data_IF_909036711013
#
_entry.id   IF_909036711013
#
_cell.length_a   1.000
_cell.length_b   1.000
_cell.length_c   1.000
_cell.angle_alpha   90.00
_cell.angle_beta   90.00
_cell.angle_gamma   90.00
#
_symmetry.space_group_name_H-M   'P 1'
#
loop_
_entity.id
_entity.type
_entity.pdbx_description
1 polymer ?
#
# COMPACT_ATOMS: atom_id res chain seq x y z
N UNK A 1 -57.97 -3.19 -31.63
CA UNK A 1 -58.13 -1.99 -31.12
C UNK A 1 -57.86 -1.90 -29.27
N UNK A 2 -56.83 -1.27 -28.86
CA UNK A 2 -56.34 -0.98 -27.60
C UNK A 2 -56.40 -1.81 -26.32
N UNK A 3 -55.38 -1.61 -25.85
CA UNK A 3 -54.06 -1.38 -24.66
C UNK A 3 -54.63 -1.82 -23.67
N UNK A 4 -53.66 -2.44 -23.11
CA UNK A 4 -53.09 -2.61 -21.11
C UNK A 4 -53.53 -2.22 -20.18
N UNK A 5 -53.45 -3.14 -18.88
CA UNK A 5 -52.52 -2.63 -17.90
C UNK A 5 -51.67 -3.49 -17.22
N UNK A 6 -50.90 -2.94 -16.57
CA UNK A 6 -49.42 -3.85 -15.75
C UNK A 6 -49.92 -4.02 -14.55
N UNK A 7 -49.14 -4.81 -14.13
CA UNK A 7 -48.38 -5.04 -12.20
C UNK A 7 -47.24 -5.31 -12.67
N UNK A 8 -46.22 -4.53 -12.24
CA UNK A 8 -44.57 -4.64 -11.67
C UNK A 8 -44.51 -5.62 -10.38
N UNK A 9 -43.69 -6.07 -10.55
CA UNK A 9 -43.19 -7.22 -9.46
C UNK A 9 -41.97 -7.14 -9.75
N UNK A 10 -41.17 -6.04 -9.20
CA UNK A 10 -39.55 -6.09 -9.49
C UNK A 10 -39.28 -6.69 -7.96
N UNK A 11 -38.37 -7.36 -7.87
CA UNK A 11 -37.13 -8.02 -6.96
C UNK A 11 -36.00 -7.93 -7.41
N UNK A 12 -35.09 -6.75 -7.62
CA UNK A 12 -33.51 -6.57 -7.90
C UNK A 12 -32.81 -7.15 -6.83
N UNK A 13 -32.09 -8.37 -6.36
CA UNK A 13 -31.36 -8.86 -5.83
C UNK A 13 -30.39 -8.76 -6.41
N UNK A 14 -29.52 -7.47 -6.57
CA UNK A 14 -27.97 -7.07 -6.49
C UNK A 14 -27.57 -7.20 -5.36
N UNK A 15 -26.97 -8.63 -5.44
CA UNK A 15 -26.05 -8.83 -4.10
C UNK A 15 -24.62 -8.40 -4.66
N UNK A 16 -24.52 -7.29 -4.25
CA UNK A 16 -23.75 -6.14 -4.35
C UNK A 16 -22.46 -6.62 -3.25
N UNK A 17 -21.54 -7.74 -2.74
CA UNK A 17 -21.03 -7.87 -2.41
C UNK A 17 -19.78 -7.46 -2.61
N UNK A 18 -19.87 -6.25 -1.77
CA UNK A 18 -18.18 -5.34 -2.06
C UNK A 18 -17.22 -6.39 -1.52
N UNK A 19 -16.36 -6.11 -2.49
CA UNK A 19 -15.22 -7.38 -2.49
C UNK A 19 -14.36 -6.73 -1.00
N UNK A 20 -14.28 -7.54 -0.42
CA UNK A 20 -13.56 -7.99 0.74
C UNK A 20 -11.71 -6.99 0.55
N UNK A 21 -11.56 -5.99 1.22
CA UNK A 21 -10.11 -5.78 0.46
C UNK A 21 -9.39 -6.79 0.81
N UNK A 22 -8.38 -6.75 0.13
CA UNK A 22 -7.21 -7.74 -0.04
C UNK A 22 -6.15 -6.70 -0.37
N UNK A 23 -5.15 -7.44 1.04
CA UNK A 23 -4.09 -6.64 1.36
C UNK A 23 -2.97 -7.33 1.14
N UNK A 24 -1.58 -7.36 0.26
CA UNK A 24 -0.34 -7.97 -0.23
C UNK A 24 0.93 -6.78 -0.07
N UNK A 25 0.99 -7.36 1.32
CA UNK A 25 2.13 -7.00 2.24
C UNK A 25 3.65 -7.71 1.51
N UNK A 26 4.20 -6.27 1.21
CA UNK A 26 6.25 -6.88 0.88
C UNK A 26 6.63 -7.16 1.68
N UNK A 27 6.49 -8.21 2.22
CA UNK A 27 7.21 -8.98 3.60
C UNK A 27 9.05 -8.16 3.50
N UNK A 28 9.75 -8.44 2.66
CA UNK A 28 10.85 -8.05 2.50
C UNK A 28 11.25 -6.67 2.95
N UNK A 29 10.60 -5.65 2.91
CA UNK A 29 11.15 -4.44 2.61
C UNK A 29 10.35 -4.36 3.82
N UNK A 30 9.17 -4.49 4.97
CA UNK A 30 8.75 -4.60 6.16
C UNK A 30 9.53 -5.24 7.60
N UNK A 31 10.45 -6.12 6.85
CA UNK A 31 11.59 -7.05 7.66
C UNK A 31 12.42 -6.05 8.18
N UNK A 32 12.86 -5.56 6.55
CA UNK A 32 14.23 -4.22 6.84
C UNK A 32 13.93 -3.36 7.28
N UNK A 33 12.71 -2.37 7.10
CA UNK A 33 12.17 -1.28 7.27
C UNK A 33 12.21 -1.42 9.13
N UNK A 34 11.52 -2.85 9.70
CA UNK A 34 11.13 -2.52 11.55
C UNK A 34 12.46 -2.28 12.02
N UNK A 35 14.13 -2.75 11.55
CA UNK A 35 15.01 -2.62 11.93
C UNK A 35 15.76 -1.39 11.69
N UNK A 36 15.43 -0.71 11.32
CA UNK A 36 16.37 0.71 10.57
C UNK A 36 17.00 1.05 11.50
N UNK A 37 18.01 1.07 12.77
CA UNK A 37 18.58 1.51 13.80
C UNK A 37 19.59 -0.16 13.74
N UNK A 38 19.51 -1.27 13.28
CA UNK A 38 20.11 -1.97 13.92
C UNK A 38 20.82 -3.17 12.18
N UNK A 39 21.44 -1.91 11.76
CA UNK A 39 22.92 -3.17 10.95
C UNK A 39 21.73 -3.72 9.92
N UNK A 40 20.84 -3.74 8.85
CA UNK A 40 19.75 -3.89 7.67
C UNK A 40 19.64 -5.41 7.97
N UNK A 41 19.43 -5.77 9.24
CA UNK A 41 18.71 -7.29 9.58
C UNK A 41 17.87 -7.12 9.38
N UNK A 42 17.15 -8.94 8.50
CA UNK A 42 15.88 -8.91 8.27
C UNK A 42 15.33 -9.14 9.62
N UNK A 43 14.22 -8.86 9.70
CA UNK A 43 13.42 -8.96 10.94
C UNK A 43 11.56 -9.68 10.81
N UNK A 44 11.23 -11.02 11.14
CA UNK A 44 9.78 -11.51 11.14
C UNK A 44 9.13 -10.35 12.02
N UNK A 45 9.54 -9.96 12.74
CA UNK A 45 9.09 -8.89 14.37
C UNK A 45 8.03 -7.60 13.12
N UNK A 46 8.72 -7.34 12.37
CA UNK A 46 8.02 -6.13 11.02
C UNK A 46 7.03 -6.51 10.83
N UNK A 47 7.00 -7.52 9.82
CA UNK A 47 5.71 -8.89 9.49
C UNK A 47 4.77 -8.84 10.59
N UNK A 48 4.88 -8.77 11.40
CA UNK A 48 4.21 -9.54 12.40
C UNK A 48 3.33 -8.67 12.74
N UNK A 49 4.22 -7.41 12.87
CA UNK A 49 3.24 -6.15 13.64
C UNK A 49 2.45 -5.60 12.78
N UNK A 50 2.39 -5.43 11.48
CA UNK A 50 1.70 -5.49 10.29
C UNK A 50 0.29 -6.20 10.47
N UNK A 51 0.41 -7.50 10.45
CA UNK A 51 -0.58 -8.47 10.19
C UNK A 51 -1.45 -8.52 11.43
N UNK A 52 -0.59 -8.27 12.69
CA UNK A 52 -1.73 -8.09 14.34
C UNK A 52 -2.45 -6.73 13.54
N UNK A 53 -1.79 -5.64 13.21
CA UNK A 53 -2.37 -4.39 12.64
C UNK A 53 -4.02 -4.65 11.81
N UNK A 54 -3.14 -5.33 10.68
CA UNK A 54 -4.47 -5.67 9.98
C UNK A 54 -5.82 -6.08 10.33
N UNK A 55 -5.08 -7.09 11.20
CA UNK A 55 -6.62 -8.63 11.54
C UNK A 55 -6.92 -7.82 12.91
N UNK A 56 -6.46 -6.98 13.96
CA UNK A 56 -6.91 -6.36 15.14
C UNK A 56 -8.11 -5.17 14.00
N UNK A 57 -7.72 -4.44 12.97
CA UNK A 57 -8.80 -3.95 12.56
C UNK A 57 -9.72 -4.21 11.42
N UNK A 58 -9.44 -5.70 11.46
CA UNK A 58 -11.35 -6.58 10.87
C UNK A 58 -10.35 -7.15 9.29
N UNK A 59 -9.56 -6.60 8.95
CA UNK A 59 -8.72 -6.91 7.38
C UNK A 59 -7.99 -8.57 7.73
N UNK A 60 -9.50 -9.32 7.25
CA UNK A 60 -8.94 -10.68 7.29
C UNK A 60 -7.82 -11.24 5.76
N UNK A 61 -8.08 -11.15 4.75
CA UNK A 61 -7.55 -11.26 3.27
C UNK A 61 -6.32 -10.46 2.99
N UNK A 62 -5.44 -11.25 3.88
CA UNK A 62 -3.55 -10.39 3.98
C UNK A 62 -2.90 -11.74 3.25
N UNK A 63 -2.29 -10.79 2.25
CA UNK A 63 -1.36 -11.80 1.63
C UNK A 63 -0.04 -11.31 1.99
N UNK A 64 0.86 -12.18 2.69
CA UNK A 64 2.37 -11.88 2.80
C UNK A 64 3.16 -12.49 1.71
N UNK A 65 3.85 -11.83 0.70
CA UNK A 65 4.91 -12.08 -0.32
C UNK A 65 6.00 -11.68 -0.33
N UNK A 66 7.10 -13.00 -0.05
CA UNK A 66 8.74 -13.00 -0.11
C UNK A 66 9.03 -13.43 -1.42
N UNK A 67 10.01 -13.33 -1.44
CA UNK A 67 11.25 -13.42 -2.55
C UNK A 67 11.32 -15.30 -2.77
N UNK A 68 11.45 -16.03 -3.39
CA UNK A 68 11.66 -17.65 -3.33
C UNK A 68 12.67 -17.83 -2.20
N UNK A 69 13.99 -17.09 -2.65
CA UNK A 69 15.25 -17.14 -2.16
C UNK A 69 14.63 -17.58 -0.48
N UNK A 70 14.13 -16.52 -0.34
CA UNK A 70 13.67 -16.39 1.58
C UNK A 70 12.92 -17.40 2.35
N UNK A 71 12.51 -18.61 1.31
CA UNK A 71 12.00 -19.80 1.16
C UNK A 71 12.40 -20.61 2.23
N UNK A 72 14.10 -21.04 2.25
CA UNK A 72 14.37 -21.38 3.38
C UNK A 72 14.90 -20.62 4.60
N UNK A 73 15.14 -19.56 4.86
CA UNK A 73 15.08 -18.68 5.72
C UNK A 73 14.04 -19.33 7.00
N UNK A 74 13.05 -19.59 6.25
CA UNK A 74 11.99 -20.45 7.18
C UNK A 74 12.41 -20.78 8.38
N UNK A 75 13.54 -21.56 8.28
CA UNK A 75 14.20 -22.05 9.73
C UNK A 75 14.78 -21.86 10.49
N UNK A 76 14.92 -20.38 10.45
CA UNK A 76 15.60 -19.29 11.67
C UNK A 76 14.74 -19.27 12.91
N UNK A 77 15.31 -19.41 13.72
CA UNK A 77 14.82 -19.34 15.59
C UNK A 77 13.66 -18.54 15.40
N UNK A 78 13.26 -16.99 15.02
CA UNK A 78 12.68 -16.18 14.64
C UNK A 78 11.56 -16.50 13.69
N UNK A 79 11.33 -17.25 13.00
CA UNK A 79 10.00 -17.56 11.97
C UNK A 79 9.51 -18.96 12.50
N UNK A 80 10.41 -20.06 13.41
CA UNK A 80 9.84 -20.99 14.16
C UNK A 80 9.32 -20.88 15.25
N UNK A 81 9.33 -19.69 15.78
CA UNK A 81 8.70 -18.86 17.45
C UNK A 81 7.22 -18.37 16.83
N UNK A 82 7.50 -17.80 15.69
CA UNK A 82 5.89 -17.15 15.33
C UNK A 82 4.73 -17.85 15.28
N UNK A 83 3.79 -18.25 15.81
CA UNK A 83 2.17 -18.36 15.30
C UNK A 83 1.85 -17.87 14.45
N UNK A 84 1.78 -16.35 14.09
CA UNK A 84 0.82 -15.77 13.24
C UNK A 84 1.39 -16.02 12.10
N UNK A 85 3.43 -16.13 11.61
CA UNK A 85 3.51 -16.54 10.55
C UNK A 85 3.12 -18.25 9.96
N UNK A 86 3.19 -19.11 11.07
CA UNK A 86 3.47 -20.64 10.65
C UNK A 86 1.32 -20.84 10.19
N UNK A 87 1.01 -19.75 10.63
CA UNK A 87 -0.52 -20.04 10.57
C UNK A 87 -0.97 -19.00 9.02
N UNK A 88 0.12 -18.39 9.04
CA UNK A 88 -0.45 -18.19 7.70
C UNK A 88 -0.15 -18.71 6.15
N UNK A 89 0.93 -19.44 6.50
CA UNK A 89 1.58 -20.40 5.71
C UNK A 89 0.28 -22.03 5.71
N UNK A 90 -0.25 -22.19 6.95
CA UNK A 90 -1.20 -23.45 6.77
C UNK A 90 -2.54 -22.61 5.96
N UNK A 91 -2.65 -21.36 6.40
CA UNK A 91 -3.76 -20.85 5.32
C UNK A 91 -3.68 -20.27 3.49
N UNK A 92 -2.57 -20.45 3.31
CA UNK A 92 -2.12 -20.48 1.90
C UNK A 92 -2.11 -18.68 1.72
N UNK A 93 -1.83 -18.16 2.88
CA UNK A 93 -1.62 -16.33 2.57
C UNK A 93 -0.29 -16.47 3.10
N UNK A 94 0.74 -17.04 3.23
CA UNK A 94 2.15 -16.23 2.77
C UNK A 94 2.31 -17.19 1.25
N UNK A 95 2.73 -16.42 0.21
CA UNK A 95 2.70 -16.46 -0.89
C UNK A 95 4.29 -16.32 -1.27
N UNK A 96 5.26 -16.63 -2.34
CA UNK A 96 6.68 -16.69 -2.69
C UNK A 96 6.42 -16.59 -4.08
N UNK A 97 7.18 -14.85 -4.35
CA UNK A 97 7.31 -15.44 -5.85
C UNK A 97 8.06 -15.83 -6.53
N UNK A 98 8.09 -16.37 -7.87
CA UNK A 98 8.92 -17.39 -8.26
C UNK A 98 10.50 -17.02 -8.30
N UNK A 99 10.91 -18.46 -7.92
CA UNK A 99 12.23 -18.56 -8.86
C UNK A 99 12.56 -17.55 -9.61
N UNK A 100 13.41 -17.02 -9.41
CA UNK A 100 13.96 -16.26 -10.87
C UNK A 100 14.57 -16.58 -12.35
N UNK A 101 13.53 -16.53 -13.31
CA UNK A 101 13.95 -17.36 -14.71
C UNK A 101 15.43 -16.49 -14.67
N UNK A 102 16.15 -17.50 -15.03
CA UNK A 102 17.66 -17.75 -15.44
C UNK A 102 17.69 -16.75 -16.62
N UNK A 103 16.30 -16.29 -17.49
CA UNK A 103 16.18 -16.16 -18.50
C UNK A 103 16.24 -13.93 -18.95
N UNK A 104 15.87 -13.76 -17.32
CA UNK A 104 16.11 -12.42 -17.26
C UNK A 104 17.23 -11.71 -16.77
N UNK A 105 18.08 -10.96 -17.11
CA UNK A 105 19.32 -9.91 -16.85
C UNK A 105 18.66 -9.09 -15.63
N UNK A 106 17.68 -9.23 -15.13
CA UNK A 106 17.24 -7.82 -14.25
C UNK A 106 17.48 -8.72 -12.77
N UNK A 107 17.58 -7.16 -12.18
CA UNK A 107 18.11 -7.40 -10.93
C UNK A 107 16.56 -8.65 -9.70
N UNK A 108 16.81 -9.22 -8.86
CA UNK A 108 16.15 -9.88 -8.11
C UNK A 108 14.99 -9.11 -7.41
N UNK A 109 15.44 -7.98 -6.65
CA UNK A 109 14.41 -6.81 -6.25
C UNK A 109 13.13 -6.35 -7.36
N UNK A 110 13.79 -6.19 -8.38
CA UNK A 110 12.97 -5.86 -9.87
C UNK A 110 11.52 -6.52 -10.22
N UNK A 111 12.21 -7.98 -10.21
CA UNK A 111 11.16 -9.23 -10.80
C UNK A 111 10.42 -9.29 -9.45
N UNK A 112 11.19 -9.28 -7.92
CA UNK A 112 9.97 -9.49 -7.26
C UNK A 112 8.96 -8.43 -7.01
N UNK A 113 9.18 -7.20 -6.52
CA UNK A 113 8.10 -6.60 -7.12
C UNK A 113 7.14 -6.20 -8.16
N UNK A 114 7.84 -6.63 -9.14
CA UNK A 114 7.16 -6.86 -10.66
C UNK A 114 5.90 -7.51 -10.48
N UNK A 115 6.54 -9.09 -10.03
CA UNK A 115 5.21 -10.05 -9.43
C UNK A 115 4.57 -9.57 -8.43
N UNK A 116 4.87 -9.10 -7.48
CA UNK A 116 3.77 -8.21 -6.42
C UNK A 116 2.50 -7.34 -7.13
N UNK A 117 3.25 -6.59 -7.99
CA UNK A 117 2.49 -5.50 -8.81
C UNK A 117 1.18 -6.50 -9.81
N UNK A 118 1.86 -7.32 -10.30
CA UNK A 118 1.05 -8.46 -11.26
C UNK A 118 -0.05 -9.37 -10.50
N UNK A 119 -0.13 -9.41 -9.19
CA UNK A 119 -0.79 -9.84 -8.08
C UNK A 119 -1.73 -9.04 -7.79
N UNK A 120 -1.54 -7.91 -7.47
CA UNK A 120 -1.85 -7.04 -6.68
C UNK A 120 -3.32 -6.41 -7.98
N UNK A 121 -2.62 -6.29 -9.25
CA UNK A 121 -3.49 -6.44 -10.38
C UNK A 121 -4.97 -7.30 -10.77
N UNK A 122 -3.99 -8.41 -10.42
CA UNK A 122 -4.62 -9.49 -10.84
C UNK A 122 -6.14 -9.64 -9.41
N UNK A 123 -5.73 -9.52 -8.17
CA UNK A 123 -6.69 -9.64 -7.37
C UNK A 123 -7.22 -8.58 -6.68
N UNK A 124 -6.94 -7.46 -7.50
CA UNK A 124 -7.79 -5.95 -7.22
C UNK A 124 -7.03 -5.24 -5.46
N UNK A 125 -5.61 -5.76 -5.20
CA UNK A 125 -5.57 -5.81 -3.93
C UNK A 125 -4.96 -4.65 -3.75
N UNK A 126 -4.64 -3.92 -2.31
CA UNK A 126 -3.77 -2.91 -2.16
C UNK A 126 -2.38 -3.46 -1.67
N UNK A 127 -1.23 -3.20 -2.01
CA UNK A 127 0.21 -2.97 -1.96
C UNK A 127 0.53 -2.38 -0.63
N UNK A 128 0.93 -3.36 0.19
CA UNK A 128 1.73 -2.40 1.51
C UNK A 128 3.31 -2.59 1.16
N UNK A 129 3.93 -1.33 0.85
CA UNK A 129 5.50 -1.31 0.42
C UNK A 129 6.18 -0.24 0.52
N UNK A 130 7.09 0.51 1.10
CA UNK A 130 7.36 1.72 0.99
C UNK A 130 8.48 1.69 -0.09
N UNK A 131 8.87 0.71 -1.23
CA UNK A 131 10.09 0.97 -2.10
C UNK A 131 9.40 1.64 -3.22
N UNK A 132 10.29 2.42 -3.76
CA UNK A 132 10.41 3.29 -4.88
C UNK A 132 9.96 2.29 -5.85
N UNK A 133 8.25 2.48 -6.73
CA UNK A 133 8.26 1.90 -7.89
C UNK A 133 8.74 2.21 -9.21
N UNK A 134 8.94 3.71 -9.33
CA UNK A 134 9.06 4.31 -10.55
C UNK A 134 10.38 3.87 -10.89
N UNK A 135 11.71 3.02 -10.35
CA UNK A 135 12.49 2.49 -11.12
C UNK A 135 12.48 1.26 -11.28
N UNK A 136 11.00 0.29 -10.99
CA UNK A 136 10.93 -1.17 -11.09
C UNK A 136 9.78 -0.88 -12.48
N UNK A 137 9.27 0.06 -12.44
CA UNK A 137 7.94 0.23 -13.70
C UNK A 137 8.27 0.69 -15.15
N UNK A 138 8.59 0.21 -15.77
CA UNK A 138 9.33 -0.14 -17.41
C UNK A 138 7.84 0.82 -18.30
N UNK A 139 6.84 0.41 -17.73
CA UNK A 139 5.50 0.89 -18.57
C UNK A 139 4.41 1.10 -17.17
N UNK A 140 4.70 2.46 -17.18
CA UNK A 140 3.94 3.03 -15.44
C UNK A 140 1.85 2.70 -16.04
N UNK A 141 1.58 2.78 -17.30
CA UNK A 141 0.26 2.74 -17.73
C UNK A 141 -0.25 1.34 -17.48
N UNK A 142 0.16 0.36 -17.28
CA UNK A 142 -0.04 -1.12 -17.12
C UNK A 142 -0.62 -0.84 -15.59
N UNK A 143 0.86 -0.37 -14.82
CA UNK A 143 -0.13 -0.20 -13.17
C UNK A 143 -0.68 1.02 -12.54
N UNK A 144 -0.96 1.91 -13.99
CA UNK A 144 -1.28 2.96 -12.96
C UNK A 144 -2.20 3.27 -11.96
N UNK A 145 -3.47 2.50 -12.28
CA UNK A 145 -4.33 2.42 -10.97
C UNK A 145 -3.96 1.58 -9.80
N UNK A 146 -3.20 0.35 -10.05
CA UNK A 146 -2.48 0.39 -8.51
C UNK A 146 -2.11 1.73 -8.09
N UNK A 147 -0.67 2.32 -8.69
CA UNK A 147 -0.09 3.13 -8.36
C UNK A 147 -0.56 4.12 -7.68
N UNK A 148 -1.73 4.65 -8.03
CA UNK A 148 -2.52 5.88 -7.78
C UNK A 148 -3.19 5.24 -7.00
N UNK A 149 -3.77 4.15 -6.64
CA UNK A 149 -5.09 3.54 -6.25
C UNK A 149 -5.04 3.25 -4.44
N UNK A 150 -4.06 2.00 -5.07
CA UNK A 150 -3.82 1.16 -4.40
C UNK A 150 -2.57 0.53 -3.70
N UNK A 151 -1.72 1.37 -3.99
CA UNK A 151 0.04 1.63 -2.75
C UNK A 151 -0.38 2.37 -1.51
N UNK A 152 0.25 1.47 -0.10
CA UNK A 152 -0.26 1.97 0.81
C UNK A 152 1.61 1.77 1.32
N UNK A 153 1.63 3.02 1.71
CA UNK A 153 3.08 3.53 2.39
C UNK A 153 2.98 3.40 4.30
N UNK A 154 3.90 3.39 4.35
CA UNK A 154 4.09 2.84 5.96
C UNK A 154 5.32 3.55 6.67
N UNK A 155 4.84 3.49 8.22
CA UNK A 155 6.14 4.30 8.80
C UNK A 155 5.84 2.83 10.50
N UNK A 156 7.45 2.70 10.85
CA UNK A 156 7.47 2.34 12.05
C UNK A 156 7.64 2.69 12.85
N UNK A 157 6.85 3.10 14.30
CA UNK A 157 7.49 3.60 15.53
C UNK A 157 7.58 2.68 16.76
N UNK A 158 8.57 2.46 16.86
CA UNK A 158 8.97 0.85 17.90
C UNK A 158 8.23 -0.14 17.04
N UNK A 159 7.51 -0.90 17.94
CA UNK A 159 6.10 -1.75 17.76
C UNK A 159 5.18 -1.34 17.40
N UNK A 160 5.15 -0.09 16.76
CA UNK A 160 3.67 0.61 15.62
C UNK A 160 3.57 0.96 14.66
N UNK A 161 3.03 0.43 14.04
CA UNK A 161 2.93 -0.02 12.71
C UNK A 161 1.76 1.26 12.02
N UNK A 162 2.25 2.08 11.40
CA UNK A 162 1.49 2.97 10.44
C UNK A 162 1.15 3.20 9.57
N UNK A 163 0.28 2.58 8.87
CA UNK A 163 -0.04 2.73 7.10
C UNK A 163 -0.18 4.00 6.63
N UNK A 164 -0.08 4.51 5.79
CA UNK A 164 -0.19 6.03 4.92
C UNK A 164 -0.47 5.58 3.54
N UNK A 165 -1.82 6.20 3.20
CA UNK A 165 -2.16 6.38 1.73
C UNK A 165 -1.37 7.67 1.30
N UNK A 166 -0.58 7.31 0.09
CA UNK A 166 -0.18 7.79 -0.78
C UNK A 166 -1.15 8.44 -1.92
N UNK A 167 -1.42 9.53 -1.73
CA UNK A 167 -1.52 10.52 -3.16
C UNK A 167 -0.99 11.48 -3.41
N UNK A 168 -0.84 10.90 -5.12
CA UNK A 168 0.55 11.40 -5.86
C UNK A 168 -0.29 12.64 -6.59
N UNK A 169 -0.12 14.05 -6.23
CA UNK A 169 -0.62 15.03 -6.81
C UNK A 169 0.27 15.53 -7.56
N UNK A 170 0.11 15.39 -8.85
CA UNK A 170 0.94 16.52 -9.52
C UNK A 170 0.78 18.42 -9.13
N UNK A 171 2.17 18.81 -8.75
CA UNK A 171 1.93 19.78 -8.75
C UNK A 171 2.24 20.52 -10.13
N UNK A 172 2.20 21.53 -10.14
CA UNK A 172 2.00 22.72 -11.48
C UNK A 172 2.71 22.84 -12.09
N UNK A 173 4.13 21.96 -11.95
CA UNK A 173 5.53 21.98 -12.28
C UNK A 173 5.71 20.67 -12.78
N UNK A 174 4.65 19.81 -12.75
CA UNK A 174 4.50 18.72 -13.50
C UNK A 174 5.13 17.54 -12.36
N UNK A 175 5.60 17.71 -11.31
CA UNK A 175 6.22 17.02 -10.27
C UNK A 175 5.21 15.77 -9.53
N UNK A 176 5.48 14.65 -9.30
CA UNK A 176 4.61 14.32 -8.55
C UNK A 176 5.17 14.09 -7.06
N UNK A 177 4.11 14.96 -6.38
CA UNK A 177 4.26 15.08 -5.06
C UNK A 177 3.85 13.81 -4.01
N UNK A 178 4.20 12.85 -3.34
CA UNK A 178 3.99 11.89 -2.58
C UNK A 178 3.28 13.19 -0.89
N UNK A 179 2.07 12.82 -1.33
CA UNK A 179 1.13 13.23 0.27
C UNK A 179 0.55 12.16 1.08
N UNK A 180 1.47 12.13 2.10
CA UNK A 180 0.94 10.43 3.20
C UNK A 180 -0.02 11.22 4.06
N UNK A 181 -1.62 10.16 3.68
CA UNK A 181 -2.83 10.41 5.17
C UNK A 181 -2.64 9.06 5.95
N UNK A 182 -2.81 9.29 7.30
CA UNK A 182 -2.67 7.82 7.89
C UNK A 182 -4.22 7.47 7.80
N UNK A 183 -4.34 6.07 7.28
CA UNK A 183 -5.40 5.33 7.26
C UNK A 183 -6.29 5.65 8.80
N UNK A 184 -7.45 5.11 8.09
CA UNK A 184 -8.51 4.97 9.65
C UNK A 184 -8.20 3.90 10.45
N UNK A 185 -7.87 3.34 11.59
CA UNK A 185 -7.85 2.36 12.29
C UNK A 185 -9.36 1.24 12.12
N UNK A 186 -10.28 2.04 12.09
CA UNK A 186 -11.58 0.83 11.91
C UNK A 186 -12.16 0.78 10.48
N UNK A 187 -11.26 1.11 9.47
CA UNK A 187 -11.75 0.75 8.06
C UNK A 187 -13.11 0.74 8.13
N UNK A 188 -13.63 -0.01 7.35
CA UNK A 188 -15.23 -0.17 6.87
C UNK A 188 -16.03 -0.29 8.56
N UNK A 189 -15.72 -0.41 9.75
CA UNK A 189 -16.26 -0.72 10.80
C UNK A 189 -16.18 0.99 11.32
N UNK A 190 -15.19 1.50 10.81
CA UNK A 190 -15.93 2.85 11.28
C UNK A 190 -17.09 3.66 11.55
N UNK A 191 -17.67 4.00 12.85
CA UNK A 191 -18.78 4.53 12.65
C UNK A 191 -18.76 6.10 13.10
N UNK A 192 -17.52 6.77 12.54
CA UNK A 192 -17.49 8.56 12.79
C UNK A 192 -18.24 8.60 11.04
N UNK A 193 -18.67 8.14 10.22
CA UNK A 193 -18.69 8.33 8.43
C UNK A 193 -17.50 9.11 8.04
N UNK A 194 -18.04 10.24 7.35
CA UNK A 194 -17.53 11.33 6.59
C UNK A 194 -16.69 12.83 7.89
N UNK A 195 -17.38 12.19 9.47
CA UNK A 195 -16.11 12.83 10.22
C UNK A 195 -15.39 12.76 10.80
N UNK A 196 -14.75 11.31 10.13
CA UNK A 196 -13.86 10.71 10.53
C UNK A 196 -12.31 11.32 10.06
N UNK A 197 -11.64 11.87 11.21
CA UNK A 197 -10.20 12.78 10.96
C UNK A 197 -9.14 11.60 9.88
N UNK A 198 -9.50 10.24 9.53
CA UNK A 198 -8.40 9.40 9.02
C UNK A 198 -9.00 9.06 7.64
N UNK A 199 -8.25 8.99 7.11
CA UNK A 199 -8.47 8.21 5.72
C UNK A 199 -9.23 6.87 5.61
N UNK A 200 -10.16 6.70 4.78
CA UNK A 200 -10.75 5.21 4.35
C UNK A 200 -10.60 4.81 3.08
N UNK A 201 -10.01 4.41 2.99
CA UNK A 201 -9.89 3.27 1.17
C UNK A 201 -10.90 3.14 0.54
N UNK A 202 -12.27 2.84 1.15
CA UNK A 202 -13.47 1.95 0.77
C UNK A 202 -14.03 3.60 0.48
N UNK A 203 -13.73 4.90 0.89
CA UNK A 203 -14.35 6.10 0.60
C UNK A 203 -14.01 6.85 -0.19
N UNK A 204 -12.54 6.44 -1.52
CA UNK A 204 -11.41 7.56 -1.85
C UNK A 204 -12.36 7.83 -2.76
N UNK A 205 -13.34 8.05 -3.59
CA UNK A 205 -14.50 7.89 -4.44
C UNK A 205 -15.40 9.61 -3.88
N UNK A 206 -15.18 9.55 -2.70
CA UNK A 206 -16.38 9.96 -1.77
C UNK A 206 -15.19 11.22 -1.45
N UNK A 207 -16.11 12.57 -1.01
CA UNK A 207 -15.98 13.49 0.17
C UNK A 207 -15.91 13.09 1.71
N UNK A 208 -14.58 12.77 2.15
CA UNK A 208 -14.15 12.30 3.06
C UNK A 208 -13.92 13.05 4.28
N UNK A 209 -13.33 13.96 4.00
CA UNK A 209 -13.31 15.35 4.76
C UNK A 209 -14.24 16.80 4.47
N UNK A 210 -14.23 16.86 5.95
CA UNK A 210 -15.13 18.44 6.24
C UNK A 210 -15.17 19.44 5.28
N UNK A 211 -15.52 20.51 4.86
CA UNK A 211 -14.64 21.84 3.97
C UNK A 211 -13.73 22.89 4.65
N UNK A 212 -13.59 22.35 6.26
CA UNK A 212 -12.33 23.01 6.71
C UNK A 212 -11.44 21.87 7.07
N UNK A 213 -11.43 20.84 6.98
CA UNK A 213 -10.61 19.85 6.62
C UNK A 213 -9.83 19.81 5.52
N UNK A 214 -10.37 19.87 4.82
CA UNK A 214 -9.82 20.13 3.55
C UNK A 214 -9.32 21.25 3.21
N UNK A 215 -9.42 22.40 3.76
CA UNK A 215 -8.77 23.65 3.61
C UNK A 215 -7.40 23.35 4.60
N UNK A 216 -7.61 23.17 5.79
CA UNK A 216 -6.43 22.35 6.43
C UNK A 216 -5.48 21.85 5.60
N UNK A 217 -5.62 20.34 5.18
CA UNK A 217 -5.19 19.36 4.72
C UNK A 217 -4.32 20.30 3.13
N UNK A 218 -5.07 21.43 2.02
CA UNK A 218 -4.66 22.38 1.21
C UNK A 218 -3.40 23.08 2.05
N UNK A 219 -3.73 23.77 2.84
CA UNK A 219 -2.51 24.60 3.65
C UNK A 219 -1.46 23.31 4.48
N UNK A 220 -1.55 22.52 4.84
CA UNK A 220 -0.41 21.30 4.95
C UNK A 220 0.29 20.81 4.07
N UNK A 221 -0.46 20.74 2.42
CA UNK A 221 -0.17 20.58 1.27
C UNK A 221 1.07 21.80 0.75
N UNK A 222 0.58 22.36 1.04
CA UNK A 222 1.34 24.00 0.71
C UNK A 222 3.01 24.01 1.96
N UNK A 223 2.16 24.09 2.77
CA UNK A 223 3.88 23.92 3.99
C UNK A 223 4.92 22.90 3.65
N UNK A 224 4.19 21.51 3.20
CA UNK A 224 4.66 20.55 2.66
C UNK A 224 5.55 20.82 1.41
N UNK A 225 5.35 21.66 0.49
CA UNK A 225 5.84 22.37 -0.64
C UNK A 225 6.80 23.10 -0.91
N UNK A 226 6.58 24.03 0.41
CA UNK A 226 7.61 25.41 0.81
C UNK A 226 8.47 24.10 1.34
N UNK A 227 8.58 23.11 2.46
CA UNK A 227 9.81 22.65 2.84
C UNK A 227 10.70 21.43 1.92
N UNK A 228 9.78 21.57 1.03
CA UNK A 228 10.31 20.46 -0.43
C UNK A 228 11.66 21.59 -1.03
N UNK A 229 10.72 22.73 -1.65
CA UNK A 229 11.49 23.67 -1.95
C UNK A 229 12.71 23.92 -1.40
N UNK A 230 12.64 24.25 0.08
CA UNK A 230 14.01 24.47 0.79
C UNK A 230 15.03 23.79 0.82
N UNK A 231 14.59 21.85 0.76
CA UNK A 231 15.07 21.38 0.80
C UNK A 231 16.35 21.02 -0.63
N UNK A 232 15.64 21.62 -1.28
CA UNK A 232 16.42 21.18 -3.13
C UNK A 232 17.79 21.75 -2.89
N UNK A 233 18.95 21.64 -2.75
CA UNK A 233 20.19 22.63 -3.52
C UNK A 233 19.90 23.36 -4.27
N UNK A 234 20.33 24.69 -4.47
CA UNK A 234 20.21 25.34 -6.04
C UNK A 234 21.63 24.83 -6.38
N UNK A 235 21.63 24.57 -7.44
CA UNK A 235 22.38 23.87 -8.87
C UNK A 235 23.20 25.00 -8.85
N UNK A 236 23.99 25.25 -8.11
CA UNK A 236 25.03 26.60 -8.42
C UNK A 236 25.61 26.15 -10.35
N UNK A 237 25.39 27.05 -10.72
CA UNK A 237 26.16 26.66 -12.23
C UNK A 237 27.50 27.76 -12.23
N UNK A 238 28.07 26.56 -12.28
CA UNK A 238 29.70 27.14 -12.22
C UNK A 238 30.46 27.87 -13.73
N UNK A 239 29.57 29.06 -13.68
CA UNK A 239 30.58 29.22 -14.89
C UNK A 239 31.84 30.29 -14.25
N UNK A 240 32.71 29.93 -14.49
CA UNK A 240 33.90 30.13 -14.74
C UNK A 240 34.80 29.05 -15.76
N UNK A 241 35.31 29.73 -16.99
CA UNK A 241 36.45 30.14 -17.13
C UNK A 241 37.80 29.02 -16.86
N UNK A 242 38.25 28.89 -17.90
CA UNK A 242 39.55 28.82 -18.72
C UNK A 242 39.51 28.34 -19.89
#
# INVERSE_FOLDING_TARGET
SKISTATNSDTDSSDTSIPHDVYIIDGIDLAYSYNNNNNNSFSWRGIEICLKYLHTHGHKKVFVVLPYSLKHHRHDQNFSESKSLRDLERKNLLVYTNRMSKQTNKPSSYTHISEMLKFAQKIKGHLITNVSLKDVILDFTIYKQILEEKVIRYRFQNDNFQPLLVTIVNDDDGNDCETHFPLCPYGKKCTYGNKCKYFHIERRHQNQFSVSENLQMKARLEKTKIQHHLSTPAMMTNNGRE
#
